data_IF_762108780536
#
_entry.id   IF_762108780536
#
_cell.length_a   1.000
_cell.length_b   1.000
_cell.length_c   1.000
_cell.angle_alpha   90.00
_cell.angle_beta   90.00
_cell.angle_gamma   90.00
#
_symmetry.space_group_name_H-M   'P 1'
#
loop_
_entity.id
_entity.type
_entity.pdbx_description
1 polymer ?
#
# COMPACT_ATOMS: atom_id res chain seq x y z
N UNK A 1 -2.70 -23.40 14.09
CA UNK A 1 -2.44 -22.12 15.06
C UNK A 1 -0.75 -21.55 14.91
N UNK A 2 -0.51 -20.72 13.76
CA UNK A 2 0.92 -20.12 13.60
C UNK A 2 0.65 -18.32 13.32
N UNK A 3 -0.27 -17.89 14.18
CA UNK A 3 0.32 -16.32 14.68
C UNK A 3 1.62 -15.74 13.91
N UNK A 4 1.12 -14.50 13.89
CA UNK A 4 1.25 -13.09 13.37
C UNK A 4 1.93 -13.13 11.78
N UNK A 5 0.53 -13.43 10.96
CA UNK A 5 0.95 -12.67 9.65
C UNK A 5 1.26 -11.13 9.78
N UNK A 6 2.61 -11.24 9.63
CA UNK A 6 3.48 -9.52 9.19
C UNK A 6 3.00 -10.07 7.65
N UNK A 7 2.58 -8.66 7.45
CA UNK A 7 2.42 -8.13 5.86
C UNK A 7 4.04 -7.86 5.84
N UNK A 8 4.88 -8.66 5.21
CA UNK A 8 6.23 -8.72 4.76
C UNK A 8 6.00 -7.49 3.50
N UNK A 9 6.91 -7.20 3.21
CA UNK A 9 6.89 -5.74 2.20
C UNK A 9 6.89 -6.53 1.01
N UNK A 10 5.85 -5.99 0.21
CA UNK A 10 5.54 -6.88 -1.29
C UNK A 10 6.83 -6.42 -2.42
N UNK A 11 7.89 -5.84 -1.74
CA UNK A 11 9.07 -5.43 -3.03
C UNK A 11 10.15 -6.63 -2.55
N UNK A 12 10.75 -7.33 -3.58
CA UNK A 12 12.12 -8.05 -3.50
C UNK A 12 13.34 -7.20 -4.51
N UNK A 13 14.62 -7.07 -3.81
CA UNK A 13 15.49 -6.03 -4.09
C UNK A 13 16.80 -7.02 -4.28
N UNK A 14 17.05 -7.38 -5.53
CA UNK A 14 18.25 -7.60 -6.23
C UNK A 14 19.79 -6.52 -6.87
N UNK A 15 20.32 -7.18 -6.11
CA UNK A 15 21.46 -5.72 -6.09
C UNK A 15 22.55 -7.01 -7.19
N UNK A 16 23.28 -6.63 -8.16
CA UNK A 16 24.23 -7.05 -9.04
C UNK A 16 25.39 -6.69 -9.64
N UNK A 17 26.13 -6.31 -9.61
CA UNK A 17 27.48 -5.22 -11.16
C UNK A 17 26.54 -4.00 -10.97
N UNK A 18 26.39 -3.64 -10.21
CA UNK A 18 26.15 -1.84 -10.11
C UNK A 18 24.84 -1.98 -10.82
N UNK A 19 23.81 -2.86 -11.11
CA UNK A 19 22.41 -2.83 -11.27
C UNK A 19 21.46 -3.36 -9.98
N UNK A 20 20.94 -2.13 -9.51
CA UNK A 20 19.64 -2.75 -8.89
C UNK A 20 18.09 -3.26 -9.34
N UNK A 21 17.22 -4.11 -9.02
CA UNK A 21 16.63 -4.60 -9.73
C UNK A 21 15.06 -4.64 -8.35
N UNK A 22 14.10 -3.86 -8.52
CA UNK A 22 13.42 -3.94 -7.66
C UNK A 22 11.95 -4.70 -7.93
N UNK A 23 11.49 -5.53 -7.95
CA UNK A 23 10.22 -6.16 -8.64
C UNK A 23 9.27 -6.14 -7.58
N UNK A 24 8.05 -4.83 -7.75
CA UNK A 24 7.32 -4.91 -7.05
C UNK A 24 5.85 -5.14 -7.69
N UNK A 25 5.02 -5.26 -6.34
CA UNK A 25 3.50 -5.48 -7.55
C UNK A 25 2.78 -4.04 -8.19
N UNK A 26 3.10 -3.52 -7.61
CA UNK A 26 2.15 -1.79 -8.19
C UNK A 26 2.98 -0.99 -7.93
N UNK A 27 3.81 -0.01 -9.08
CA UNK A 27 4.70 0.94 -9.14
C UNK A 27 3.74 1.78 -9.77
N UNK A 28 4.01 3.00 -9.60
CA UNK A 28 3.78 4.21 -10.26
C UNK A 28 4.96 5.21 -10.08
N UNK A 29 5.05 6.40 -11.47
CA UNK A 29 5.80 7.27 -11.23
C UNK A 29 5.03 8.96 -10.44
N UNK A 30 6.51 9.06 -9.33
CA UNK A 30 5.89 10.10 -8.86
C UNK A 30 5.49 11.34 -9.31
N UNK A 31 5.75 10.93 -10.79
CA UNK A 31 5.85 12.74 -12.06
C UNK A 31 3.92 12.39 -12.39
N UNK A 32 3.19 11.15 -12.39
CA UNK A 32 2.11 10.62 -12.71
C UNK A 32 0.85 10.72 -11.54
N UNK A 33 1.50 11.19 -11.06
CA UNK A 33 0.59 11.21 -8.98
C UNK A 33 0.03 12.71 -9.22
N UNK A 34 -1.01 12.69 -9.30
CA UNK A 34 -2.09 13.67 -9.34
C UNK A 34 -2.19 14.06 -7.20
N UNK A 35 -1.57 15.21 -7.07
CA UNK A 35 -1.76 15.26 -5.05
C UNK A 35 -3.33 15.28 -4.94
N UNK A 36 -4.09 15.91 -5.89
CA UNK A 36 -5.39 16.15 -5.67
C UNK A 36 -6.18 14.69 -5.49
N UNK A 37 -6.13 13.75 -6.89
CA UNK A 37 -6.79 12.36 -6.31
C UNK A 37 -5.78 11.29 -5.65
N UNK A 38 -4.83 12.01 -5.09
CA UNK A 38 -4.04 11.05 -4.05
C UNK A 38 -4.58 11.36 -3.17
N UNK A 39 -5.67 12.53 -2.57
CA UNK A 39 -5.71 13.11 -1.61
C UNK A 39 -7.41 12.96 -1.19
N UNK A 40 -7.78 12.77 -1.83
CA UNK A 40 -8.85 12.67 -2.11
C UNK A 40 -9.00 10.67 -1.93
N UNK A 41 -8.62 9.60 -2.77
CA UNK A 41 -7.83 8.31 -2.21
C UNK A 41 -7.67 8.15 -1.07
N UNK A 42 -7.04 8.86 -0.14
CA UNK A 42 -7.23 8.93 1.25
C UNK A 42 -7.99 8.88 2.01
N UNK A 43 -8.84 9.86 1.98
CA UNK A 43 -10.09 10.42 2.54
C UNK A 43 -10.73 9.41 2.12
N UNK A 44 -11.45 8.40 1.05
CA UNK A 44 -12.14 7.49 0.99
C UNK A 44 -11.65 6.29 1.71
N UNK A 45 -10.25 6.32 1.48
CA UNK A 45 -9.55 5.10 2.34
C UNK A 45 -9.76 5.32 3.87
N UNK A 46 -9.79 6.40 4.89
CA UNK A 46 -9.92 6.66 5.65
C UNK A 46 -11.45 6.03 6.25
N UNK A 47 -12.31 6.84 5.48
CA UNK A 47 -13.76 6.64 5.70
C UNK A 47 -14.32 4.86 5.15
N UNK A 48 -13.80 4.08 4.69
CA UNK A 48 -13.88 3.00 4.42
C UNK A 48 -13.50 1.95 5.40
N UNK A 49 -12.00 2.58 5.93
CA UNK A 49 -11.67 2.14 7.54
C UNK A 49 -12.39 2.48 8.45
N UNK A 50 -13.24 3.44 8.64
CA UNK A 50 -14.67 3.60 9.56
C UNK A 50 -15.06 2.31 9.41
N UNK A 51 -15.70 2.00 8.29
CA UNK A 51 -17.12 1.67 7.83
C UNK A 51 -16.86 -0.05 8.17
N UNK A 52 -15.46 -0.28 8.06
CA UNK A 52 -15.60 -1.97 8.45
C UNK A 52 -15.12 -2.65 9.62
N UNK A 53 -16.44 -3.62 9.91
CA UNK A 53 -16.75 -4.24 11.07
C UNK A 53 -16.09 -5.54 11.05
N UNK A 54 -15.65 -6.01 9.98
CA UNK A 54 -15.07 -7.56 9.66
C UNK A 54 -13.66 -7.41 9.91
N UNK A 55 -13.27 -8.54 10.19
CA UNK A 55 -11.93 -8.73 10.13
C UNK A 55 -10.94 -8.52 9.69
N UNK A 56 -11.46 -9.13 8.47
CA UNK A 56 -11.09 -9.22 7.09
C UNK A 56 -11.24 -7.65 6.54
N UNK A 57 -12.11 -7.58 6.29
CA UNK A 57 -12.55 -6.20 5.74
C UNK A 57 -11.59 -5.18 6.88
N UNK A 58 -11.32 -4.99 8.01
CA UNK A 58 -10.17 -3.99 8.33
C UNK A 58 -8.80 -4.29 8.23
N UNK A 59 -8.35 -5.87 7.69
CA UNK A 59 -7.29 -5.89 6.86
C UNK A 59 -6.86 -5.24 5.77
N UNK A 60 -8.02 -5.17 5.21
CA UNK A 60 -7.56 -4.59 3.51
C UNK A 60 -8.09 -2.94 3.64
N UNK A 61 -8.89 -2.98 4.27
CA UNK A 61 -9.32 -1.38 4.63
C UNK A 61 -8.13 -1.05 5.44
N UNK A 62 -7.22 -1.85 6.32
CA UNK A 62 -5.53 -0.78 7.06
C UNK A 62 -4.56 -1.14 5.92
N UNK A 63 -4.83 -2.11 4.95
CA UNK A 63 -3.97 -2.04 3.59
C UNK A 63 -4.00 -1.20 2.85
N UNK A 64 -5.07 -0.62 2.32
CA UNK A 64 -5.61 0.29 1.58
C UNK A 64 -4.96 1.49 1.79
N UNK A 65 -5.58 2.20 3.05
CA UNK A 65 -5.19 3.04 3.84
C UNK A 65 -3.79 3.24 3.79
N UNK A 66 -2.76 2.53 4.00
CA UNK A 66 -1.39 3.10 4.06
C UNK A 66 -0.96 2.51 2.28
N UNK A 67 -1.52 2.30 1.26
CA UNK A 67 -1.17 2.49 0.03
C UNK A 67 -1.95 3.88 0.15
N UNK A 68 -2.92 4.61 0.08
CA UNK A 68 -2.76 5.87 -0.31
C UNK A 68 -2.46 7.03 0.92
N UNK A 69 -1.92 6.77 1.84
CA UNK A 69 -1.12 7.29 2.52
C UNK A 69 0.51 7.48 1.95
N UNK A 70 0.99 6.89 1.40
CA UNK A 70 2.10 6.79 0.04
C UNK A 70 2.28 6.88 -1.07
N UNK A 71 0.61 7.67 -1.58
CA UNK A 71 0.69 8.31 -2.47
C UNK A 71 0.45 9.95 -2.65
N UNK A 72 0.22 9.84 -1.38
CA UNK A 72 -0.02 11.45 -0.85
C UNK A 72 1.28 12.15 -0.68
#
# INVERSE_FOLDING_TARGET
MVNGGSVEWFCKTRIVNNEIIILGNDAELGSDIDPEEAQQALEIAEANLSKAEGTKELVEAKLALKRARIRV
#
